data_IF_649117184398
#
_entry.id   IF_649117184398
#
_cell.length_a   1.000
_cell.length_b   1.000
_cell.length_c   1.000
_cell.angle_alpha   90.00
_cell.angle_beta   90.00
_cell.angle_gamma   90.00
#
_symmetry.space_group_name_H-M   'P 1'
#
loop_
_entity.id
_entity.type
_entity.pdbx_description
1 polymer ?
#
# COMPACT_ATOMS: atom_id res chain seq x y z
N UNK A 1 4.39 -19.71 -4.86
CA UNK A 1 5.09 -19.84 -3.78
C UNK A 1 4.21 -20.63 -2.63
N UNK A 2 4.44 -21.44 -1.61
CA UNK A 2 3.90 -22.03 -1.29
C UNK A 2 4.23 -21.98 0.32
N UNK A 3 3.25 -21.64 1.45
CA UNK A 3 3.53 -22.17 2.93
C UNK A 3 2.67 -23.50 3.37
N UNK A 4 3.51 -24.59 3.47
CA UNK A 4 3.31 -25.81 3.93
C UNK A 4 2.49 -25.76 5.00
N UNK A 5 1.24 -26.12 5.24
CA UNK A 5 0.37 -26.31 6.47
C UNK A 5 0.62 -27.71 7.48
N UNK A 6 1.50 -27.84 7.82
CA UNK A 6 1.93 -29.32 8.61
C UNK A 6 0.37 -30.41 9.13
N UNK A 7 -0.68 -29.72 9.34
CA UNK A 7 -1.86 -30.24 9.38
C UNK A 7 -2.70 -31.42 8.08
N UNK A 8 -2.26 -30.70 6.91
CA UNK A 8 -2.78 -31.51 5.94
C UNK A 8 -2.23 -31.30 4.36
N UNK A 9 -0.85 -31.16 4.41
CA UNK A 9 -0.39 -30.85 3.49
C UNK A 9 -0.88 -29.63 2.38
N UNK A 10 -1.83 -29.20 2.85
CA UNK A 10 -2.45 -28.18 2.28
C UNK A 10 -1.69 -26.81 2.05
N UNK A 11 -1.78 -26.49 0.70
CA UNK A 11 -0.83 -25.12 0.17
C UNK A 11 -1.39 -23.68 0.56
N UNK A 12 -1.23 -22.90 1.57
CA UNK A 12 -1.56 -21.53 1.05
C UNK A 12 -0.91 -20.85 -0.20
N UNK A 13 -1.95 -20.87 -1.00
CA UNK A 13 -1.58 -19.98 -1.95
C UNK A 13 -1.41 -18.45 -2.45
N UNK A 14 -2.13 -17.88 -1.11
CA UNK A 14 -2.09 -16.59 -0.07
C UNK A 14 -0.55 -15.79 -0.11
N UNK A 15 0.51 -16.51 -0.28
CA UNK A 15 1.97 -16.13 0.29
C UNK A 15 2.62 -16.21 -0.75
N UNK A 16 3.24 -14.53 -1.11
CA UNK A 16 3.75 -14.21 -2.58
C UNK A 16 5.50 -13.95 -2.04
N UNK A 17 5.50 -13.90 -0.88
CA UNK A 17 6.96 -13.60 -0.30
C UNK A 17 7.13 -14.33 1.06
N UNK A 18 8.67 -14.09 1.22
CA UNK A 18 9.24 -14.43 2.61
C UNK A 18 10.41 -13.43 2.41
N UNK A 19 10.45 -13.24 4.11
CA UNK A 19 12.04 -12.44 4.47
C UNK A 19 12.05 -12.90 5.95
N UNK A 20 13.46 -13.01 6.88
CA UNK A 20 13.37 -12.48 7.98
C UNK A 20 13.53 -11.12 8.67
N UNK A 21 12.74 -11.34 9.42
CA UNK A 21 12.74 -9.54 10.39
C UNK A 21 13.66 -9.47 11.45
N UNK A 22 14.63 -8.42 10.47
CA UNK A 22 15.85 -8.12 10.99
C UNK A 22 16.71 -8.58 10.37
N UNK A 23 16.41 -9.00 9.32
CA UNK A 23 17.62 -10.27 8.68
C UNK A 23 18.64 -9.28 7.85
N UNK A 24 18.85 -8.26 7.55
CA UNK A 24 19.44 -7.47 6.62
C UNK A 24 21.02 -7.33 6.52
N UNK A 25 21.30 -7.92 7.91
CA UNK A 25 23.00 -7.70 8.19
C UNK A 25 23.40 -9.10 8.60
N UNK A 26 22.21 -9.99 9.10
CA UNK A 26 22.61 -10.96 9.68
C UNK A 26 23.24 -12.44 9.10
N UNK A 27 24.52 -12.05 8.60
CA UNK A 27 25.29 -13.61 8.67
C UNK A 27 26.20 -14.20 9.05
N UNK A 28 25.95 -15.71 9.57
CA UNK A 28 26.45 -16.37 10.55
C UNK A 28 27.55 -17.14 9.70
N UNK A 29 29.15 -16.85 9.42
CA UNK A 29 29.53 -17.95 8.88
C UNK A 29 30.05 -18.97 9.13
N UNK A 30 30.22 -19.39 10.38
CA UNK A 30 29.77 -20.67 11.29
C UNK A 30 28.68 -21.58 10.96
N UNK A 31 27.70 -21.20 11.10
CA UNK A 31 26.37 -21.96 10.63
C UNK A 31 26.18 -22.06 9.16
N UNK A 32 27.26 -21.37 8.52
CA UNK A 32 26.74 -20.94 6.66
C UNK A 32 25.54 -20.83 6.79
N UNK A 33 24.94 -19.81 7.29
CA UNK A 33 23.62 -19.35 7.50
C UNK A 33 23.58 -17.77 6.88
N UNK A 34 22.42 -17.38 5.95
CA UNK A 34 22.32 -15.94 5.66
C UNK A 34 21.16 -15.79 6.00
N UNK A 35 20.83 -14.98 6.59
CA UNK A 35 19.55 -14.27 7.21
C UNK A 35 19.15 -13.03 6.11
N UNK A 36 20.03 -12.50 5.63
CA UNK A 36 19.80 -11.22 4.51
C UNK A 36 19.41 -11.62 3.46
N UNK A 37 17.91 -12.33 3.21
CA UNK A 37 17.68 -12.73 2.13
C UNK A 37 15.93 -12.54 2.11
N UNK A 38 15.49 -12.22 1.18
CA UNK A 38 14.16 -12.17 1.04
C UNK A 38 13.64 -13.17 -0.09
N UNK A 39 12.43 -13.70 -0.52
CA UNK A 39 12.20 -14.56 -1.86
C UNK A 39 10.97 -13.23 -2.13
N UNK A 40 10.58 -13.25 -3.32
CA UNK A 40 9.15 -13.13 -3.63
C UNK A 40 8.97 -13.71 -5.20
N UNK A 41 7.76 -13.94 -5.33
CA UNK A 41 7.05 -14.34 -6.28
C UNK A 41 6.41 -13.42 -7.08
N UNK A 42 7.40 -13.27 -8.40
CA UNK A 42 6.42 -12.13 -9.44
C UNK A 42 5.87 -12.92 -10.79
N UNK A 43 5.07 -12.82 -11.47
CA UNK A 43 4.66 -13.72 -12.43
C UNK A 43 5.08 -12.34 -13.73
N UNK A 44 6.15 -11.58 -13.62
CA UNK A 44 6.69 -10.94 -14.76
C UNK A 44 5.57 -9.57 -15.18
N UNK A 45 4.74 -9.26 -14.15
CA UNK A 45 3.30 -8.20 -14.81
C UNK A 45 3.47 -7.06 -13.57
N UNK A 46 4.71 -7.11 -13.33
CA UNK A 46 5.16 -6.02 -11.98
C UNK A 46 3.73 -6.18 -10.91
N UNK A 47 3.54 -7.15 -10.34
CA UNK A 47 2.28 -7.52 -9.20
C UNK A 47 3.09 -8.25 -7.62
N UNK A 48 4.83 -8.20 -8.30
CA UNK A 48 5.53 -8.56 -6.48
C UNK A 48 6.44 -7.74 -6.72
N UNK A 49 6.10 -6.01 -7.44
CA UNK A 49 6.79 -4.81 -6.85
C UNK A 49 6.73 -4.28 -5.38
N UNK A 50 5.24 -4.43 -4.97
CA UNK A 50 4.84 -3.60 -3.32
C UNK A 50 5.34 -5.57 -2.70
N UNK A 51 5.09 -6.65 -3.12
CA UNK A 51 5.62 -7.32 -2.44
C UNK A 51 7.15 -7.61 -1.79
N UNK A 52 8.23 -7.16 -3.17
CA UNK A 52 9.32 -6.89 -2.50
C UNK A 52 9.70 -5.74 -1.33
N UNK A 53 8.79 -4.53 -1.56
CA UNK A 53 8.69 -3.83 -0.35
C UNK A 53 8.51 -4.12 0.54
N UNK A 54 7.84 -4.74 0.97
CA UNK A 54 7.04 -5.51 2.38
C UNK A 54 7.99 -6.30 2.43
N UNK A 55 8.64 -7.60 2.27
CA UNK A 55 9.89 -8.55 2.48
C UNK A 55 11.27 -7.72 2.52
N UNK A 56 11.18 -6.31 2.04
CA UNK A 56 12.29 -5.43 2.70
C UNK A 56 11.97 -4.93 3.54
N UNK A 57 10.93 -4.29 3.87
CA UNK A 57 10.37 -3.75 5.35
C UNK A 57 10.24 -5.00 6.34
N UNK A 58 10.28 -6.37 6.32
CA UNK A 58 10.82 -7.36 7.40
C UNK A 58 12.17 -7.37 7.12
N UNK A 59 13.29 -7.42 6.25
CA UNK A 59 14.33 -7.05 6.53
C UNK A 59 15.03 -6.25 7.14
N UNK A 60 13.96 -5.25 7.38
CA UNK A 60 14.77 -3.91 7.77
C UNK A 60 14.02 -3.92 9.59
N UNK A 61 13.80 -4.93 9.84
CA UNK A 61 12.85 -5.23 10.91
C UNK A 61 11.52 -5.04 11.66
N UNK A 62 10.81 -4.33 10.22
CA UNK A 62 9.28 -4.03 10.31
C UNK A 62 8.77 -5.74 10.03
N UNK A 63 7.37 -5.54 11.51
CA UNK A 63 6.54 -7.19 11.36
C UNK A 63 5.32 -6.46 10.96
N UNK A 64 4.19 -7.50 10.60
CA UNK A 64 3.08 -6.87 10.08
C UNK A 64 2.10 -6.03 11.06
N UNK A 65 1.52 -5.23 10.46
CA UNK A 65 0.68 -4.01 11.18
C UNK A 65 0.03 -5.32 12.50
N UNK A 66 -0.19 -4.40 13.21
CA UNK A 66 -1.25 -5.22 14.53
C UNK A 66 -0.13 -6.62 15.61
N UNK A 67 0.93 -6.77 15.15
CA UNK A 67 1.70 -7.59 15.51
C UNK A 67 2.57 -7.58 16.82
N UNK A 68 3.22 -7.43 17.18
CA UNK A 68 4.06 -7.46 18.79
C UNK A 68 5.35 -7.43 18.04
N UNK A 69 6.31 -6.90 19.05
CA UNK A 69 7.41 -6.78 18.66
C UNK A 69 8.04 -8.53 18.32
N UNK A 70 9.29 -8.92 17.83
CA UNK A 70 9.96 -10.33 17.78
C UNK A 70 10.88 -10.41 19.29
N UNK A 71 10.58 -11.21 20.00
CA UNK A 71 11.68 -11.15 21.15
C UNK A 71 13.19 -11.32 21.12
N UNK A 72 13.76 -11.20 20.07
CA UNK A 72 14.74 -12.07 19.60
C UNK A 72 15.53 -10.02 19.05
N UNK A 73 14.62 -9.33 18.65
CA UNK A 73 14.65 -8.25 18.04
C UNK A 73 14.55 -7.45 18.76
N UNK A 74 13.54 -7.43 19.83
CA UNK A 74 12.85 -6.19 20.58
C UNK A 74 12.55 -5.26 19.38
N UNK A 75 12.25 -3.72 20.14
CA UNK A 75 11.55 -2.24 19.21
C UNK A 75 10.08 -2.57 19.64
N UNK A 76 9.49 -1.62 18.75
CA UNK A 76 8.35 -1.10 18.79
C UNK A 76 6.79 -2.05 18.77
N UNK A 77 7.47 -3.44 17.55
CA UNK A 77 6.49 -3.94 17.01
C UNK A 77 5.28 -3.00 16.39
N UNK A 78 4.43 -3.66 15.83
CA UNK A 78 3.25 -2.84 15.32
C UNK A 78 2.01 -3.02 15.71
N UNK A 79 1.29 -3.09 17.29
CA UNK A 79 0.45 -3.12 17.54
C UNK A 79 -0.24 -2.36 17.46
N UNK A 80 0.37 -1.07 17.05
CA UNK A 80 -0.72 0.40 17.51
C UNK A 80 -1.18 0.02 16.54
N UNK A 81 -1.17 -0.16 15.12
CA UNK A 81 -0.75 0.18 13.42
C UNK A 81 -2.41 -1.16 13.61
N UNK A 82 -3.32 -0.68 12.78
CA UNK A 82 -4.00 -1.73 12.51
C UNK A 82 -3.85 -2.33 11.14
N UNK A 83 -4.32 -3.89 10.90
CA UNK A 83 -3.63 -4.26 9.53
C UNK A 83 -4.81 -4.03 8.68
N UNK A 84 -6.30 -3.59 9.16
CA UNK A 84 -7.10 -3.34 8.57
C UNK A 84 -6.77 -1.81 7.65
N UNK A 85 -6.22 -0.87 7.92
CA UNK A 85 -5.77 0.37 7.65
C UNK A 85 -5.29 0.06 6.81
N UNK A 86 -4.76 -1.01 6.04
CA UNK A 86 -3.95 -1.31 4.76
C UNK A 86 -2.21 -0.63 3.99
N UNK A 87 -1.72 -0.44 5.41
CA UNK A 87 -0.53 -0.37 5.05
C UNK A 87 0.15 -1.23 4.16
N UNK A 88 1.87 -0.97 3.44
CA UNK A 88 2.49 -2.22 3.04
C UNK A 88 2.50 -3.20 4.06
N UNK A 89 3.22 -3.05 4.99
CA UNK A 89 2.84 -4.42 6.11
C UNK A 89 1.48 -4.72 6.73
N UNK A 90 0.62 -4.82 5.72
CA UNK A 90 -0.51 -5.22 5.59
C UNK A 90 -1.26 -5.95 5.15
N UNK A 91 -2.17 -6.87 5.04
CA UNK A 91 -2.43 -7.80 4.52
C UNK A 91 -3.71 -7.67 2.95
N UNK A 92 -4.26 -6.21 3.67
CA UNK A 92 -5.48 -5.38 2.96
C UNK A 92 -4.55 -4.36 2.23
N UNK A 93 -3.85 -4.41 1.13
CA UNK A 93 -3.13 -3.17 0.23
C UNK A 93 -4.32 -3.07 -0.99
N UNK A 94 -5.62 -2.02 -0.55
CA UNK A 94 -6.99 -1.85 -1.58
C UNK A 94 -6.81 -0.30 -1.75
N UNK A 95 -5.92 0.28 -0.87
CA UNK A 95 -6.28 1.70 -1.72
C UNK A 95 -4.71 2.39 -1.96
N UNK A 96 -4.58 3.48 -1.77
CA UNK A 96 -3.42 4.63 -1.54
C UNK A 96 -2.60 4.27 -0.70
N UNK A 97 -2.94 3.99 0.54
CA UNK A 97 -2.11 3.35 1.38
C UNK A 97 -1.45 2.38 0.97
N UNK A 98 -1.42 1.45 0.63
CA UNK A 98 -1.11 -0.23 0.58
C UNK A 98 0.63 0.25 -0.86
N UNK A 99 0.71 2.00 -0.65
CA UNK A 99 2.08 2.31 -1.22
C UNK A 99 2.73 3.20 -0.49
N UNK A 100 2.21 3.18 1.15
CA UNK A 100 2.88 3.75 2.59
C UNK A 100 3.11 2.67 3.15
N UNK A 101 3.94 3.39 4.22
CA UNK A 101 4.50 2.75 5.73
C UNK A 101 3.77 3.36 6.45
N UNK A 102 2.95 2.06 7.39
CA UNK A 102 2.76 2.64 8.30
C UNK A 102 3.62 3.43 9.78
N UNK A 103 3.14 4.21 10.52
CA UNK A 103 3.92 5.03 11.10
C UNK A 103 4.76 3.92 12.25
N UNK A 104 4.00 2.46 12.24
CA UNK A 104 4.54 1.26 13.06
C UNK A 104 5.89 0.94 12.43
N UNK A 105 5.74 0.85 11.48
CA UNK A 105 6.80 0.01 10.54
C UNK A 105 7.91 0.92 10.16
N UNK A 106 7.72 2.43 10.03
CA UNK A 106 8.85 3.61 10.16
C UNK A 106 9.58 3.70 11.47
N UNK A 107 8.77 3.86 12.88
CA UNK A 107 9.28 3.35 14.20
C UNK A 107 10.66 2.12 14.14
N UNK A 108 9.68 1.38 13.50
CA UNK A 108 10.56 -0.23 13.28
C UNK A 108 12.19 -0.22 12.73
N UNK A 109 11.78 0.59 11.48
CA UNK A 109 12.85 0.96 10.71
C UNK A 109 14.06 1.86 11.48
N UNK A 110 13.16 3.05 12.14
CA UNK A 110 14.43 3.99 12.93
C UNK A 110 15.01 2.61 13.93
N UNK A 111 14.63 2.09 14.66
CA UNK A 111 15.21 1.05 15.78
C UNK A 111 16.06 0.01 15.15
N UNK A 112 15.43 -0.65 14.01
CA UNK A 112 16.55 -1.49 13.35
C UNK A 112 18.05 -0.71 12.66
N UNK A 113 18.02 0.49 12.27
CA UNK A 113 18.90 1.22 11.62
C UNK A 113 20.02 2.27 12.72
N UNK A 114 19.33 2.05 13.76
CA UNK A 114 19.88 2.93 15.16
C UNK A 114 19.92 1.48 15.97
N UNK A 115 20.28 0.32 15.58
CA UNK A 115 21.05 -0.55 16.04
C UNK A 115 22.23 -1.56 15.88
N UNK A 116 22.38 -2.56 16.54
CA UNK A 116 23.87 -2.50 15.77
C UNK A 116 24.65 -3.34 14.74
N UNK A 117 23.49 -4.06 14.72
CA UNK A 117 23.45 -4.60 13.83
C UNK A 117 23.09 -4.20 12.39
N UNK A 118 22.83 -3.27 12.42
CA UNK A 118 22.37 -2.95 11.07
C UNK A 118 24.00 -1.78 10.40
N UNK A 119 25.23 -1.90 10.79
CA UNK A 119 25.72 -1.64 10.21
C UNK A 119 26.65 -1.88 8.97
N UNK A 120 26.18 -2.87 8.65
CA UNK A 120 26.25 -3.28 7.54
C UNK A 120 26.16 -2.54 6.02
N UNK A 121 24.68 -1.64 5.93
CA UNK A 121 23.66 -0.73 5.68
C UNK A 121 24.52 0.42 5.58
N UNK A 122 25.71 0.98 6.49
CA UNK A 122 26.09 2.65 6.35
C UNK A 122 26.64 2.61 5.08
N UNK A 123 27.99 2.05 4.35
CA UNK A 123 28.77 2.71 3.46
C UNK A 123 27.62 2.53 2.14
N UNK A 124 28.20 3.42 1.19
CA UNK A 124 27.96 3.13 0.04
C UNK A 124 27.85 2.22 -0.79
N UNK A 125 27.42 2.19 -1.91
CA UNK A 125 27.39 0.51 -2.83
C UNK A 125 28.64 1.50 -3.58
N UNK A 126 29.29 0.19 -4.30
CA UNK A 126 30.50 0.29 -5.38
C UNK A 126 30.08 0.91 -7.09
N UNK A 127 28.76 0.44 -6.76
CA UNK A 127 28.30 0.85 -8.52
C UNK A 127 27.20 2.66 -8.31
N UNK A 128 28.15 3.37 -9.34
CA UNK A 128 27.87 4.80 -9.53
C UNK A 128 26.67 4.99 -10.70
N UNK A 129 26.21 3.75 -11.00
CA UNK A 129 25.18 3.22 -12.31
C UNK A 129 23.74 3.20 -11.54
N UNK A 130 22.75 4.69 -11.11
CA UNK A 130 22.20 4.24 -11.01
C UNK A 130 20.64 3.31 -11.93
N UNK A 131 19.74 2.90 -11.22
CA UNK A 131 18.17 2.22 -12.18
C UNK A 131 18.15 3.06 -13.04
N UNK A 132 17.32 2.94 -14.23
CA UNK A 132 16.46 3.88 -14.88
C UNK A 132 15.27 4.65 -14.21
N UNK A 133 15.25 5.85 -14.45
CA UNK A 133 13.75 6.09 -13.74
C UNK A 133 12.95 6.11 -14.38
N UNK A 134 12.76 5.19 -15.43
CA UNK A 134 11.54 4.82 -16.20
C UNK A 134 10.15 4.09 -15.54
N UNK A 135 9.33 4.76 -14.98
CA UNK A 135 7.59 3.97 -14.78
C UNK A 135 7.70 2.93 -14.90
N UNK A 136 7.54 1.95 -14.22
CA UNK A 136 7.38 0.52 -14.96
C UNK A 136 6.12 0.18 -15.75
N UNK A 137 4.59 0.87 -15.73
CA UNK A 137 3.59 0.71 -16.09
C UNK A 137 3.95 1.74 -17.64
N UNK A 138 5.31 1.77 -17.64
CA UNK A 138 5.69 3.23 -19.22
C UNK A 138 5.94 1.62 -19.99
N UNK A 139 5.81 0.81 -19.47
CA UNK A 139 6.89 -0.24 -20.34
C UNK A 139 5.35 -1.40 -20.50
N UNK A 140 4.65 -2.20 -19.68
CA UNK A 140 3.70 -2.51 -20.20
C UNK A 140 2.29 -2.23 -19.75
N UNK A 141 1.27 -2.24 -20.78
CA UNK A 141 -0.04 -1.58 -20.68
C UNK A 141 -0.85 -2.80 -19.40
N UNK A 142 -2.03 -1.97 -19.15
CA UNK A 142 -2.82 -3.01 -17.82
C UNK A 142 -2.82 -4.29 -18.44
N UNK A 143 -3.56 -4.63 -19.52
CA UNK A 143 -3.73 -5.69 -20.18
C UNK A 143 -2.55 -6.73 -20.58
N UNK A 144 -1.22 -6.02 -20.62
CA UNK A 144 -0.37 -6.53 -20.92
C UNK A 144 0.53 -6.99 -19.04
N UNK A 145 -0.03 -6.64 -18.09
CA UNK A 145 0.33 -6.43 -16.92
C UNK A 145 -0.54 -8.18 -16.77
N UNK A 146 -2.07 -8.26 -16.43
CA UNK A 146 -2.68 -9.18 -16.73
C UNK A 146 -2.67 -10.42 -17.57
N UNK A 147 -2.00 -10.44 -18.66
CA UNK A 147 -1.44 -11.26 -19.57
C UNK A 147 -0.43 -12.26 -19.08
N UNK A 148 0.52 -11.06 -18.19
CA UNK A 148 1.36 -11.92 -17.35
C UNK A 148 0.78 -12.86 -16.12
N UNK A 149 0.17 -11.76 -15.32
CA UNK A 149 -0.26 -12.26 -14.12
C UNK A 149 -1.22 -13.54 -14.22
N UNK A 150 -2.29 -13.46 -15.14
CA UNK A 150 -3.35 -14.78 -15.37
C UNK A 150 -3.68 -14.89 -16.94
N UNK A 151 -2.98 -14.64 -17.24
CA UNK A 151 -3.02 -15.07 -19.09
C UNK A 151 -3.97 -14.48 -19.51
N UNK A 152 -4.99 -13.07 -18.84
CA UNK A 152 -6.17 -12.34 -19.71
C UNK A 152 -5.86 -10.92 -19.77
N UNK A 153 -7.29 -10.70 -20.09
CA UNK A 153 -6.84 -8.56 -20.00
C UNK A 153 -7.12 -8.11 -18.96
N UNK A 154 -7.13 -7.17 -18.93
CA UNK A 154 -7.70 -5.89 -18.17
C UNK A 154 -9.07 -5.56 -17.83
N UNK A 155 -9.99 -5.78 -16.87
CA UNK A 155 -11.22 -5.77 -17.16
C UNK A 155 -11.50 -3.78 -16.93
N UNK A 156 -10.93 -2.96 -16.10
CA UNK A 156 -11.33 -1.67 -15.85
C UNK A 156 -9.42 -1.32 -16.24
N UNK A 157 -10.24 0.79 -16.72
CA UNK A 157 -8.71 0.91 -17.14
C UNK A 157 -8.99 2.48 -16.54
N UNK A 158 -9.55 3.06 -15.28
CA UNK A 158 -10.24 4.15 -14.89
C UNK A 158 -8.59 4.05 -13.36
N UNK A 159 -8.99 5.01 -12.70
CA UNK A 159 -8.62 5.39 -11.69
C UNK A 159 -8.46 3.96 -10.68
N UNK A 160 -9.60 3.16 -10.80
CA UNK A 160 -9.37 2.14 -9.34
C UNK A 160 -8.64 1.10 -9.59
N UNK A 161 -7.70 1.53 -10.99
CA UNK A 161 -6.77 0.02 -11.61
C UNK A 161 -5.46 0.87 -10.72
N UNK A 162 -5.67 2.21 -10.11
CA UNK A 162 -4.40 2.76 -9.44
C UNK A 162 -4.05 2.02 -8.43
N UNK A 163 -5.13 1.51 -7.13
CA UNK A 163 -4.94 0.87 -6.02
C UNK A 163 -4.60 -0.77 -6.32
N UNK A 164 -5.64 -0.64 -7.67
CA UNK A 164 -6.27 -2.69 -7.77
C UNK A 164 -6.41 -2.69 -9.01
N UNK A 165 -5.91 -3.24 -9.39
CA UNK A 165 -5.87 -3.84 -10.79
C UNK A 165 -6.71 -4.90 -10.64
N UNK A 166 -7.87 -4.90 -11.94
CA UNK A 166 -8.59 -6.20 -11.79
C UNK A 166 -8.12 -6.86 -13.03
N UNK A 167 -8.21 -7.91 -12.80
CA UNK A 167 -7.84 -9.25 -14.48
C UNK A 167 -8.80 -9.58 -14.32
N UNK A 168 -9.19 -10.37 -15.61
CA UNK A 168 -10.06 -10.89 -15.97
C UNK A 168 -10.30 -12.56 -15.94
N UNK A 169 -10.26 -13.65 -15.21
CA UNK A 169 -10.63 -14.73 -14.98
C UNK A 169 -10.87 -15.64 -15.93
N UNK A 170 -10.54 -16.35 -16.67
CA UNK A 170 -11.20 -17.24 -17.95
C UNK A 170 -11.65 -18.52 -16.92
N UNK A 171 -11.04 -19.04 -15.77
CA UNK A 171 -11.68 -20.37 -15.27
C UNK A 171 -13.57 -19.81 -14.59
N UNK A 172 -13.13 -18.71 -14.01
CA UNK A 172 -14.55 -18.08 -13.08
C UNK A 172 -15.13 -17.25 -13.85
N UNK A 173 -14.82 -16.40 -14.72
CA UNK A 173 -15.90 -15.80 -15.51
C UNK A 173 -15.54 -14.00 -15.20
N UNK A 174 -15.15 -14.31 -13.88
CA UNK A 174 -15.49 -12.79 -12.99
C UNK A 174 -14.29 -12.52 -13.54
N UNK A 175 -14.00 -10.70 -13.15
CA UNK A 175 -12.78 -9.88 -12.74
C UNK A 175 -12.52 -9.89 -11.09
N UNK A 176 -11.05 -10.10 -11.36
CA UNK A 176 -10.48 -10.64 -9.72
C UNK A 176 -9.47 -9.36 -9.53
N UNK A 177 -9.82 -8.74 -8.05
CA UNK A 177 -8.55 -8.03 -8.51
C UNK A 177 -7.54 -8.74 -6.94
N UNK A 178 -5.74 -8.74 -8.20
CA UNK A 178 -5.11 -8.93 -7.92
C UNK A 178 -3.74 -8.38 -7.35
N UNK A 179 -3.33 -7.40 -7.46
CA UNK A 179 -2.67 -6.23 -7.24
C UNK A 179 -2.39 -4.63 -8.00
N UNK A 180 -2.05 -3.67 -7.19
CA UNK A 180 -2.20 -2.79 -7.78
C UNK A 180 -1.66 -2.36 -9.21
N UNK A 181 -1.72 -1.66 -10.41
CA UNK A 181 -1.27 -1.29 -11.73
C UNK A 181 0.25 -1.33 -11.00
N UNK A 182 0.96 -1.29 -11.83
CA UNK A 182 2.27 -0.41 -12.14
C UNK A 182 2.16 0.57 -12.28
N UNK A 183 3.17 2.02 -11.43
CA UNK A 183 2.97 3.44 -11.25
C UNK A 183 3.43 3.78 -13.13
N UNK A 184 3.02 4.31 -13.21
CA UNK A 184 3.05 5.16 -14.60
C UNK A 184 2.03 4.48 -15.60
N UNK A 185 1.16 3.60 -15.35
CA UNK A 185 -0.17 3.21 -16.00
C UNK A 185 -1.04 3.95 -16.27
N UNK A 186 -1.16 4.16 -17.30
CA UNK A 186 -2.59 4.83 -18.16
C UNK A 186 -3.63 4.15 -17.01
N UNK A 187 -4.65 5.84 -16.75
CA UNK A 187 -5.85 5.22 -15.70
C UNK A 187 -6.20 5.94 -16.28
N UNK A 188 -6.74 7.18 -17.32
CA UNK A 188 -7.62 7.82 -18.09
C UNK A 188 -6.87 8.77 -18.89
N UNK A 189 -6.98 9.97 -19.72
CA UNK A 189 -7.34 10.64 -20.79
C UNK A 189 -5.75 11.86 -20.13
N UNK A 190 -4.26 11.82 -20.72
CA UNK A 190 -3.81 12.20 -20.03
C UNK A 190 -3.19 11.80 -18.38
N UNK A 191 -3.71 11.11 -17.95
CA UNK A 191 -3.42 10.52 -16.57
C UNK A 191 -2.83 9.28 -16.28
N UNK A 192 -1.98 9.14 -15.31
CA UNK A 192 -1.31 7.73 -15.09
C UNK A 192 -1.45 7.59 -13.64
N UNK A 193 -1.26 6.21 -13.13
CA UNK A 193 -1.17 5.63 -11.91
C UNK A 193 0.19 6.27 -10.95
N UNK A 194 0.17 7.04 -9.96
CA UNK A 194 1.44 7.38 -8.87
C UNK A 194 0.64 6.97 -7.73
N UNK A 195 1.32 6.36 -6.40
CA UNK A 195 1.24 6.44 -5.36
C UNK A 195 -0.52 6.07 -5.01
N UNK A 196 -0.68 4.86 -5.80
CA UNK A 196 -2.40 4.27 -6.13
C UNK A 196 -2.85 5.62 -6.45
N UNK A 197 -2.67 6.77 -6.76
CA UNK A 197 -3.80 7.37 -7.50
C UNK A 197 -3.43 7.69 -8.90
N UNK A 198 -4.80 7.93 -9.71
CA UNK A 198 -4.47 8.47 -10.78
C UNK A 198 -4.15 9.92 -10.71
N UNK A 199 -3.40 10.40 -11.59
CA UNK A 199 -2.87 11.71 -11.28
C UNK A 199 -2.93 12.48 -12.74
N UNK A 200 -2.80 13.41 -12.97
CA UNK A 200 -2.63 14.08 -14.31
C UNK A 200 -1.41 14.09 -14.65
N UNK A 201 -0.73 14.11 -16.13
CA UNK A 201 0.42 14.06 -16.36
C UNK A 201 0.99 15.02 -16.64
N UNK A 202 1.67 15.90 -15.64
CA UNK A 202 2.22 17.84 -15.78
C UNK A 202 2.78 17.60 -16.67
N UNK A 203 2.85 17.76 -18.30
CA UNK A 203 3.79 17.74 -19.49
C UNK A 203 4.66 19.02 -19.45
N UNK A 204 4.68 20.12 -17.65
CA UNK A 204 5.30 21.17 -17.98
C UNK A 204 6.60 21.17 -16.92
N UNK A 205 6.93 20.07 -16.21
CA UNK A 205 7.96 19.73 -15.76
C UNK A 205 9.17 19.42 -16.34
N UNK A 206 9.90 20.54 -17.50
CA UNK A 206 10.99 20.05 -17.53
C UNK A 206 11.88 19.38 -16.68
N UNK A 207 12.63 17.76 -16.77
CA UNK A 207 13.29 17.56 -15.63
C UNK A 207 14.19 18.01 -15.12
N UNK A 208 14.19 18.53 -14.20
CA UNK A 208 15.36 19.34 -13.60
C UNK A 208 16.16 18.28 -13.05
N UNK A 209 17.42 17.54 -13.79
CA UNK A 209 18.07 16.53 -13.65
C UNK A 209 19.15 17.05 -12.99
N UNK A 210 19.13 18.45 -12.46
CA UNK A 210 20.56 19.33 -11.87
C UNK A 210 20.08 19.26 -9.97
N UNK A 211 18.89 19.09 -9.83
CA UNK A 211 18.10 19.59 -8.03
C UNK A 211 17.95 18.02 -7.76
N UNK A 212 18.39 17.43 -6.58
CA UNK A 212 18.78 16.44 -5.85
C UNK A 212 19.22 15.19 -6.34
N UNK A 213 20.05 15.15 -6.18
CA UNK A 213 21.64 14.28 -5.49
C UNK A 213 21.60 15.16 -4.56
N UNK A 214 20.98 14.82 -2.91
CA UNK A 214 22.19 15.31 -1.71
C UNK A 214 23.17 14.99 -1.99
N UNK A 215 24.03 15.68 -2.41
CA UNK A 215 25.50 16.11 -2.08
C UNK A 215 25.59 15.48 -0.44
N UNK A 216 26.24 14.77 0.30
CA UNK A 216 26.36 14.33 1.33
C UNK A 216 27.68 14.86 0.99
N UNK A 217 27.56 16.15 1.67
CA UNK A 217 28.69 17.36 1.84
C UNK A 217 29.39 16.20 2.85
N UNK A 218 30.83 15.37 1.83
CA UNK A 218 31.98 15.39 2.73
C UNK A 218 32.50 16.66 3.70
N UNK A 219 32.38 16.36 4.53
CA UNK A 219 33.03 17.35 5.65
C UNK A 219 34.90 16.74 5.47
N UNK A 220 35.51 17.14 4.53
CA UNK A 220 36.89 16.51 4.67
C UNK A 220 37.79 16.84 5.39
N UNK A 221 37.68 15.91 6.26
CA UNK A 221 39.58 15.87 7.44
C UNK A 221 39.85 17.02 7.81
N UNK A 222 39.39 16.90 9.09
CA UNK A 222 40.62 17.02 10.09
C UNK A 222 41.13 15.56 10.38
N UNK A 223 42.38 15.64 10.45
CA UNK A 223 42.65 13.91 10.83
C UNK A 223 42.70 13.88 12.67
N UNK A 224 41.98 13.26 13.32
CA UNK A 224 42.07 12.57 14.73
C UNK A 224 41.21 11.26 14.71
N UNK A 225 42.40 9.92 14.79
CA UNK A 225 42.23 8.76 14.58
C UNK A 225 41.53 9.01 16.25
N UNK A 226 40.21 8.25 16.25
CA UNK A 226 39.16 8.04 17.56
C UNK A 226 37.93 8.07 17.09
N UNK A 227 36.86 6.92 17.32
CA UNK A 227 35.32 7.39 17.09
C UNK A 227 34.68 7.05 15.52
N UNK A 228 34.37 6.30 15.24
CA UNK A 228 33.48 5.63 14.31
C UNK A 228 32.59 5.72 14.94
N UNK A 229 31.70 7.27 14.56
CA UNK A 229 30.48 7.54 15.07
C UNK A 229 29.61 6.78 14.20
N UNK A 230 28.22 6.02 14.90
CA UNK A 230 27.11 5.46 14.59
C UNK A 230 26.16 6.86 13.41
N UNK A 231 25.86 6.97 12.36
CA UNK A 231 25.09 8.16 11.86
C UNK A 231 23.85 7.94 12.52
N UNK A 232 23.44 9.32 13.68
CA UNK A 232 21.86 9.65 13.91
C UNK A 232 20.95 9.49 13.15
N UNK A 233 19.76 8.71 12.77
CA UNK A 233 19.17 9.14 11.74
C UNK A 233 18.18 9.60 12.84
N UNK A 234 17.87 11.03 12.53
CA UNK A 234 16.76 12.24 12.75
C UNK A 234 15.26 11.27 13.41
N UNK A 235 14.93 11.89 14.19
CA UNK A 235 13.61 11.42 14.62
C UNK A 235 12.85 12.34 14.12
N UNK A 236 11.93 12.11 13.27
CA UNK A 236 11.12 13.09 12.47
C UNK A 236 9.97 13.24 13.46
N UNK A 237 10.10 14.36 14.14
CA UNK A 237 8.65 14.77 14.48
C UNK A 237 7.58 14.82 13.72
N UNK A 238 6.63 14.43 13.74
CA UNK A 238 4.99 14.23 12.78
C UNK A 238 4.20 15.19 13.56
N UNK A 239 4.57 16.44 12.76
CA UNK A 239 3.56 17.80 12.66
C UNK A 239 3.77 18.35 11.79
N UNK A 240 3.48 18.05 10.19
CA UNK A 240 2.41 18.59 9.37
C UNK A 240 1.44 18.55 8.90
N UNK A 241 -0.19 18.75 9.74
CA UNK A 241 -1.11 18.59 9.20
C UNK A 241 -1.09 19.99 9.33
N UNK A 242 -0.65 20.85 7.96
CA UNK A 242 -1.29 22.76 8.17
C UNK A 242 -2.12 22.21 6.70
N UNK A 243 -3.37 22.92 6.68
CA UNK A 243 -4.07 23.25 5.62
C UNK A 243 -3.84 24.81 5.15
N UNK A 244 -3.47 25.11 4.00
CA UNK A 244 -3.51 26.40 3.30
C UNK A 244 -4.36 25.92 2.06
N UNK A 245 -5.65 27.37 2.46
CA UNK A 245 -5.38 28.53 3.31
C UNK A 245 -6.14 28.65 1.91
N UNK A 246 -7.43 29.01 1.81
CA UNK A 246 -8.02 29.93 0.58
C UNK A 246 -7.41 31.28 0.39
N UNK A 247 -7.36 30.95 -0.91
CA UNK A 247 -6.98 32.50 -1.44
C UNK A 247 -7.62 33.69 -1.50
N UNK A 248 -8.18 34.48 -0.86
CA UNK A 248 -9.18 35.91 -1.30
C UNK A 248 -8.58 36.44 -1.99
N UNK A 249 -9.35 36.98 -2.83
CA UNK A 249 -9.06 38.04 -3.84
C UNK A 249 -10.27 39.11 -3.74
N UNK A 250 -10.17 40.41 -3.03
CA UNK A 250 -10.93 41.77 -2.49
C UNK A 250 -11.28 42.04 -4.13
N UNK A 251 -12.22 42.52 -4.52
CA UNK A 251 -12.50 43.21 -5.21
C UNK A 251 -13.84 43.98 -4.76
N UNK A 252 -13.72 45.44 -4.91
CA UNK A 252 -14.15 46.63 -4.41
C UNK A 252 -15.82 46.68 -4.85
N UNK A 253 -16.70 46.94 -3.73
CA UNK A 253 -17.98 47.25 -4.34
C UNK A 253 -18.52 48.47 -4.60
N UNK A 254 -19.25 48.48 -5.28
CA UNK A 254 -20.24 49.84 -5.96
C UNK A 254 -20.79 49.16 -6.91
N UNK A 255 -22.26 49.53 -7.18
CA UNK A 255 -23.70 49.92 -6.75
C UNK A 255 -24.88 49.27 -7.09
N UNK A 256 -25.87 49.81 -6.45
CA UNK A 256 -27.15 49.31 -6.78
C UNK A 256 -27.82 49.36 -8.02
N UNK A 257 -28.65 48.70 -8.43
CA UNK A 257 -29.67 48.74 -9.54
C UNK A 257 -31.34 47.99 -9.09
N UNK A 258 -32.19 47.79 -8.33
CA UNK A 258 -33.16 47.09 -8.73
C UNK A 258 -34.41 46.90 -9.79
N UNK A 259 -34.65 45.66 -10.24
CA UNK A 259 -36.01 45.55 -11.01
C UNK A 259 -36.65 44.55 -10.17
N UNK A 260 -37.77 44.72 -10.74
CA UNK A 260 -39.25 43.95 -10.18
C UNK A 260 -39.74 43.15 -10.70
N UNK A 261 -40.36 41.50 -10.41
CA UNK A 261 -41.74 41.19 -10.30
C UNK A 261 -42.01 40.31 -11.81
N UNK A 262 -43.19 39.61 -11.91
CA UNK A 262 -43.94 38.87 -10.73
C UNK A 262 -44.13 37.68 -11.17
N UNK A 263 -44.75 36.86 -9.73
CA UNK A 263 -45.61 35.58 -9.06
C UNK A 263 -45.81 35.03 -10.32
N UNK A 264 -45.77 33.49 -9.97
CA UNK A 264 -47.16 32.85 -9.60
C UNK A 264 -47.44 31.85 -8.25
N UNK A 265 -47.80 31.75 -7.64
CA UNK A 265 -48.24 30.82 -6.72
C UNK A 265 -49.35 30.13 -6.67
N UNK A 266 -49.77 28.62 -6.08
CA UNK A 266 -50.82 27.45 -5.97
C UNK A 266 -49.74 26.68 -4.53
N UNK A 267 -50.25 26.97 -3.73
CA UNK A 267 -50.40 26.12 -2.53
C UNK A 267 -50.94 25.25 -2.88
N UNK A 268 -51.48 23.62 -2.34
CA UNK A 268 -52.01 23.28 -0.67
C UNK A 268 -51.80 21.40 -0.48
N UNK A 269 -51.38 21.69 0.76
CA UNK A 269 -51.47 20.58 1.95
C UNK A 269 -51.78 19.09 2.13
N UNK A 270 -50.65 19.26 3.11
CA UNK A 270 -50.36 17.37 3.28
C UNK A 270 -51.34 17.00 3.98
N UNK A 271 -52.01 15.65 4.09
CA UNK A 271 -52.81 14.78 4.38
C UNK A 271 -52.18 13.50 4.85
N UNK A 272 -51.51 12.98 6.39
CA UNK A 272 -51.62 11.49 7.06
C UNK A 272 -52.63 10.73 7.29
N UNK A 273 -52.71 9.43 6.80
CA UNK A 273 -53.48 8.38 7.25
C UNK A 273 -52.71 7.12 7.39
N UNK A 274 -52.81 6.86 8.60
CA UNK A 274 -52.06 5.53 9.32
C UNK A 274 -52.96 4.37 8.63
N UNK A 275 -52.45 3.39 9.01
CA UNK A 275 -52.69 1.91 9.41
C UNK A 275 -53.92 0.78 8.52
N UNK A 276 -53.25 0.30 8.12
CA UNK A 276 -54.53 -1.43 7.83
C UNK A 276 -53.55 -2.68 7.75
N UNK A 277 -53.49 -3.06 9.33
CA UNK A 277 -53.32 -4.29 9.29
C UNK A 277 -53.87 -5.54 8.59
N UNK A 278 -52.99 -6.32 7.50
CA UNK A 278 -54.24 -7.76 7.16
C UNK A 278 -53.15 -8.63 7.31
N UNK A 279 -53.00 -10.00 8.20
CA UNK A 279 -51.98 -11.48 7.91
C UNK A 279 -53.13 -12.11 8.48
N UNK A 280 -53.54 -13.43 8.62
CA UNK A 280 -52.67 -15.05 7.85
C UNK A 280 -53.27 -16.01 7.54
N UNK A 281 -52.38 -16.71 6.95
CA UNK A 281 -52.19 -18.44 7.04
C UNK A 281 -52.92 -18.96 5.45
N UNK A 282 -52.76 -20.16 5.78
CA UNK A 282 -51.71 -20.81 5.41
C UNK A 282 -51.79 -22.32 4.33
N UNK A 283 -50.66 -22.69 3.70
CA UNK A 283 -50.60 -23.77 3.04
C UNK A 283 -49.10 -24.68 3.39
N UNK A 284 -49.02 -25.81 3.52
CA UNK A 284 -48.07 -27.05 4.38
C UNK A 284 -47.19 -27.73 3.38
N UNK A 285 -46.25 -27.49 3.88
CA UNK A 285 -45.10 -28.38 3.09
C UNK A 285 -44.65 -29.02 2.51
N UNK A 286 -43.70 -29.27 1.70
CA UNK A 286 -42.28 -29.96 1.53
C UNK A 286 -40.97 -29.49 1.77
N UNK A 287 -40.51 -30.77 2.49
CA UNK A 287 -38.88 -30.40 3.13
C UNK A 287 -37.95 -30.90 1.70
N UNK A 288 -36.53 -29.94 1.79
CA UNK A 288 -35.71 -30.47 1.76
C UNK A 288 -34.58 -29.76 2.63
N UNK A 289 -33.39 -30.63 3.46
CA UNK A 289 -32.64 -29.51 4.44
C UNK A 289 -31.93 -29.36 3.95
N UNK A 290 -30.99 -27.96 3.86
CA UNK A 290 -29.88 -27.64 3.67
C UNK A 290 -29.61 -25.98 4.55
N UNK A 291 -28.72 -26.46 5.97
CA UNK A 291 -28.34 -25.32 6.65
C UNK A 291 -27.66 -24.22 5.71
N UNK A 292 -27.64 -23.02 6.56
CA UNK A 292 -26.68 -21.69 5.72
C UNK A 292 -25.83 -22.42 6.84
N UNK A 293 -24.29 -22.37 5.95
CA UNK A 293 -23.15 -22.51 6.32
C UNK A 293 -23.06 -20.51 6.98
N UNK A 294 -22.66 -19.98 7.77
CA UNK A 294 -22.24 -19.04 8.36
C UNK A 294 -20.96 -18.29 7.85
N UNK A 295 -20.36 -17.81 7.23
CA UNK A 295 -19.19 -17.73 6.98
C UNK A 295 -18.50 -16.70 7.97
N UNK A 296 -18.00 -17.60 9.18
CA UNK A 296 -17.07 -17.13 10.32
C UNK A 296 -15.30 -17.59 9.57
N UNK A 297 -15.02 -17.21 8.67
CA UNK A 297 -12.90 -16.96 8.71
C UNK A 297 -12.72 -15.85 8.40
N UNK A 298 -12.49 -15.08 9.71
CA UNK A 298 -11.83 -13.63 10.57
C UNK A 298 -11.70 -14.38 11.92
N UNK A 299 -10.26 -14.64 11.93
CA UNK A 299 -9.82 -14.99 13.60
C UNK A 299 -8.96 -16.48 13.58
N UNK A 300 -7.66 -16.08 14.13
CA UNK A 300 -6.57 -16.81 13.47
C UNK A 300 -6.01 -17.20 12.46
N UNK A 301 -4.85 -16.78 12.28
CA UNK A 301 -3.80 -17.22 13.04
C UNK A 301 -2.41 -16.00 12.76
N UNK A 302 -2.33 -15.71 13.82
CA UNK A 302 -1.25 -14.80 14.29
C UNK A 302 0.32 -16.14 14.35
N UNK A 303 0.92 -16.18 13.69
CA UNK A 303 2.03 -17.29 14.11
C UNK A 303 3.43 -16.81 13.30
N UNK A 304 4.41 -16.58 14.50
CA UNK A 304 5.55 -15.83 14.67
C UNK A 304 6.08 -16.33 13.53
N UNK A 305 7.23 -15.48 12.92
CA UNK A 305 8.70 -16.10 13.07
C UNK A 305 9.13 -14.70 13.62
#
# INVERSE_FOLDING_TARGET
MCRRQYANDVCNRGTAGFAYVGGACVVNKRLEKVNSVAIIEDTGGFSGIIVAAHEVGHLLGAVHDGSPPPSYLGGPGAEKCRWEDGYIMSDLRHTEKGFKWSHCSVASFHHFLNGDTATCLYNAPHEDEGLPRVLPGKLLSLDAQCRKDRGTSACFKDDRVCAQLFCFDAGSGYCVAYRPAAEGSTCGDGQYCLNGKCVAEHENIIPDYTQNIPTYVRRDSIYNGAIQGRPTFAQYNNTDYRYSGETTTQYMRQSNYEYSTPYDAIEHTSVSIDDLYYSPKPYYSTTTNDKPISNSYSKKYKQHF
#
